data_IF_029897859024
#
_entry.id   IF_029897859024
#
_cell.length_a   1.000
_cell.length_b   1.000
_cell.length_c   1.000
_cell.angle_alpha   90.00
_cell.angle_beta   90.00
_cell.angle_gamma   90.00
#
_symmetry.space_group_name_H-M   'P 1'
#
loop_
_entity.id
_entity.type
_entity.pdbx_description
1 polymer ?
#
# COMPACT_ATOMS: atom_id res chain seq x y z
N UNK A 1 41.04 22.48 29.54
CA UNK A 1 41.08 22.39 31.08
C UNK A 1 40.21 22.00 31.48
N UNK A 2 40.06 20.68 31.85
CA UNK A 2 39.67 19.69 33.13
C UNK A 2 38.05 19.62 32.96
N UNK A 3 37.68 18.08 32.60
CA UNK A 3 37.88 16.89 33.34
C UNK A 3 37.11 15.66 33.21
N UNK A 4 37.72 14.51 32.82
CA UNK A 4 36.59 13.36 33.06
C UNK A 4 36.00 13.32 34.12
N UNK A 5 35.06 12.45 34.25
CA UNK A 5 34.79 11.35 35.53
C UNK A 5 34.04 10.33 35.26
N UNK A 6 34.48 8.99 34.75
CA UNK A 6 34.55 7.96 34.60
C UNK A 6 33.50 7.35 36.44
N UNK A 7 32.67 6.32 35.96
CA UNK A 7 31.70 5.59 37.22
C UNK A 7 32.24 4.09 36.51
N UNK A 8 32.83 3.39 36.91
CA UNK A 8 32.68 1.95 37.30
C UNK A 8 31.73 1.71 38.08
N UNK A 9 31.08 0.53 38.33
CA UNK A 9 30.09 -0.78 39.09
C UNK A 9 30.39 -1.45 39.13
N UNK A 10 31.05 -2.18 39.52
CA UNK A 10 31.02 -3.54 39.63
C UNK A 10 30.00 -4.42 40.22
N UNK A 11 29.43 -4.82 39.93
CA UNK A 11 28.53 -6.51 40.16
C UNK A 11 29.47 -7.83 40.33
N UNK A 12 29.11 -7.89 41.84
CA UNK A 12 29.84 -8.95 42.74
C UNK A 12 28.65 -10.24 42.20
N UNK A 13 29.51 -11.29 41.71
CA UNK A 13 28.54 -12.89 41.55
C UNK A 13 28.78 -13.93 42.58
N UNK A 14 27.62 -13.85 43.16
CA UNK A 14 27.47 -15.24 44.51
C UNK A 14 26.99 -16.11 43.46
N UNK A 15 27.88 -16.90 43.32
CA UNK A 15 27.26 -18.62 43.09
C UNK A 15 27.15 -18.91 44.52
N UNK A 16 25.47 -19.65 44.26
CA UNK A 16 24.74 -20.34 45.24
C UNK A 16 24.72 -22.05 44.70
N UNK A 17 25.39 -22.86 44.28
CA UNK A 17 25.17 -24.47 44.10
C UNK A 17 24.19 -24.89 45.05
N UNK A 18 23.26 -25.78 44.88
CA UNK A 18 22.37 -26.95 45.50
C UNK A 18 21.94 -27.75 44.29
N UNK A 19 22.25 -28.79 44.72
CA UNK A 19 22.49 -30.60 43.79
C UNK A 19 21.07 -30.81 43.57
N UNK A 20 21.16 -31.92 42.45
CA UNK A 20 20.15 -32.86 42.04
C UNK A 20 18.96 -33.33 43.50
N UNK A 21 18.41 -33.48 42.69
CA UNK A 21 17.51 -35.01 41.98
C UNK A 21 15.70 -34.53 42.50
N UNK A 22 15.29 -34.70 41.45
CA UNK A 22 13.94 -35.95 41.36
C UNK A 22 12.90 -35.72 40.52
N UNK A 23 13.21 -37.00 39.50
CA UNK A 23 12.14 -36.83 38.04
C UNK A 23 11.24 -37.11 38.86
N UNK A 24 10.12 -35.77 38.42
CA UNK A 24 8.91 -35.66 38.68
C UNK A 24 8.42 -35.61 37.29
N UNK A 25 7.36 -36.59 36.34
CA UNK A 25 6.56 -35.86 35.09
C UNK A 25 5.22 -35.34 35.61
N UNK A 26 6.13 -33.38 35.81
CA UNK A 26 4.65 -33.05 35.67
C UNK A 26 4.37 -32.28 34.67
N UNK A 27 3.18 -32.93 33.82
CA UNK A 27 2.58 -33.15 32.77
C UNK A 27 2.20 -31.69 33.55
N UNK A 28 2.48 -30.45 33.14
CA UNK A 28 1.82 -28.97 33.11
C UNK A 28 0.14 -29.24 31.97
N UNK A 29 -1.06 -29.08 32.82
CA UNK A 29 -2.11 -29.35 31.85
C UNK A 29 -1.91 -28.19 31.26
N UNK A 30 -1.81 -28.82 29.79
CA UNK A 30 -2.18 -27.54 28.60
C UNK A 30 -3.38 -26.32 29.39
N UNK A 31 -3.17 -25.35 29.38
CA UNK A 31 -4.02 -24.14 29.64
C UNK A 31 -4.97 -24.34 28.86
N UNK A 32 -6.39 -24.66 29.61
CA UNK A 32 -7.50 -24.42 29.04
C UNK A 32 -7.82 -23.73 27.63
N UNK A 33 -7.65 -24.52 26.54
CA UNK A 33 -7.89 -23.45 25.29
C UNK A 33 -9.13 -22.46 25.91
N UNK A 34 -9.41 -21.22 25.71
CA UNK A 34 -10.31 -20.54 25.76
C UNK A 34 -11.51 -20.44 25.16
N UNK A 35 -12.60 -21.58 25.14
CA UNK A 35 -13.50 -21.08 24.43
C UNK A 35 -13.92 -19.74 23.96
N UNK A 36 -14.02 -19.32 23.08
CA UNK A 36 -14.21 -18.42 22.25
C UNK A 36 -15.95 -17.98 22.38
N UNK A 37 -16.24 -16.99 22.67
CA UNK A 37 -18.05 -16.94 22.52
C UNK A 37 -18.14 -16.62 20.92
N UNK A 38 -19.65 -17.07 21.02
CA UNK A 38 -19.68 -17.46 19.30
C UNK A 38 -19.63 -15.87 18.88
N UNK A 39 -19.97 -14.74 19.01
CA UNK A 39 -19.23 -13.64 18.39
C UNK A 39 -17.55 -13.58 17.86
N UNK A 40 -17.40 -13.93 19.29
CA UNK A 40 -15.53 -14.18 18.74
C UNK A 40 -15.01 -15.02 18.05
N UNK A 41 -16.40 -16.04 17.57
CA UNK A 41 -16.08 -17.21 16.60
C UNK A 41 -16.09 -16.98 15.23
N UNK A 42 -17.14 -16.09 15.52
CA UNK A 42 -17.85 -15.33 13.33
C UNK A 42 -16.75 -14.61 13.40
N UNK A 43 -15.96 -13.58 14.20
CA UNK A 43 -14.99 -12.05 13.98
C UNK A 43 -13.50 -13.32 13.43
N UNK A 44 -13.76 -14.78 14.46
CA UNK A 44 -12.29 -15.05 13.98
C UNK A 44 -12.60 -15.77 12.37
N UNK A 45 -13.76 -15.83 11.93
CA UNK A 45 -13.99 -16.77 10.32
C UNK A 45 -13.69 -15.29 9.58
N UNK A 46 -14.31 -13.97 10.14
CA UNK A 46 -14.45 -12.96 9.03
C UNK A 46 -13.04 -12.66 8.82
N UNK A 47 -11.87 -12.23 9.84
CA UNK A 47 -10.91 -12.31 9.85
C UNK A 47 -9.83 -13.36 9.05
N UNK A 48 -10.47 -14.38 8.99
CA UNK A 48 -9.64 -15.39 7.99
C UNK A 48 -10.12 -15.18 6.47
N UNK A 49 -11.17 -14.93 6.76
CA UNK A 49 -12.06 -14.23 5.09
C UNK A 49 -11.34 -13.00 4.51
N UNK A 50 -11.12 -12.35 5.22
CA UNK A 50 -10.34 -10.93 4.94
C UNK A 50 -8.59 -11.22 4.69
N UNK A 51 -8.31 -11.76 5.00
CA UNK A 51 -6.91 -12.23 4.65
C UNK A 51 -7.00 -13.05 4.01
N UNK A 52 -7.96 -13.97 3.14
CA UNK A 52 -7.93 -14.95 2.34
C UNK A 52 -8.72 -14.36 1.07
N UNK A 53 -10.13 -13.11 0.80
CA UNK A 53 -10.50 -12.95 -0.05
C UNK A 53 -10.19 -11.55 -0.22
N UNK A 54 -9.86 -10.73 0.65
CA UNK A 54 -9.51 -9.29 0.48
C UNK A 54 -8.14 -8.84 0.28
N UNK A 55 -7.14 -9.18 1.07
CA UNK A 55 -5.64 -8.63 1.46
C UNK A 55 -5.10 -9.51 0.60
N UNK A 56 -5.03 -10.79 0.53
CA UNK A 56 -4.13 -12.17 -0.22
C UNK A 56 -4.71 -12.00 -1.92
N UNK A 57 -6.16 -11.55 -2.03
CA UNK A 57 -6.82 -11.46 -3.63
C UNK A 57 -6.23 -10.21 -3.85
N UNK A 58 -6.03 -9.03 -3.35
CA UNK A 58 -5.75 -7.57 -3.54
C UNK A 58 -4.52 -7.65 -4.43
N UNK A 59 -3.31 -8.22 -3.31
CA UNK A 59 -2.30 -8.44 -3.46
C UNK A 59 -1.68 -9.04 -4.34
N UNK A 60 -2.33 -10.20 -4.69
CA UNK A 60 -2.05 -11.13 -5.73
C UNK A 60 -2.30 -10.65 -7.32
N UNK A 61 -3.52 -9.74 -7.27
CA UNK A 61 -4.03 -9.00 -8.66
C UNK A 61 -2.89 -7.97 -8.91
N UNK A 62 -2.52 -6.96 -7.58
CA UNK A 62 -1.49 -5.94 -7.57
C UNK A 62 -0.70 -6.65 -7.86
N UNK A 63 0.29 -8.29 -7.88
CA UNK A 63 1.38 -8.27 -8.10
C UNK A 63 1.66 -8.62 -9.80
N UNK A 64 0.33 -9.43 -10.42
CA UNK A 64 -0.33 -10.02 -11.59
C UNK A 64 0.29 -8.31 -12.65
N UNK A 65 -0.70 -7.50 -12.20
CA UNK A 65 -0.99 -5.90 -12.86
C UNK A 65 0.85 -5.40 -12.66
N UNK A 66 1.42 -5.41 -12.21
CA UNK A 66 2.72 -4.79 -12.07
C UNK A 66 3.64 -5.56 -12.70
N UNK A 67 3.49 -6.88 -12.66
CA UNK A 67 4.21 -7.80 -13.59
C UNK A 67 4.22 -7.45 -15.18
N UNK A 68 2.74 -6.81 -15.51
CA UNK A 68 2.27 -7.14 -16.92
C UNK A 68 2.86 -5.71 -17.32
N UNK A 69 3.05 -4.38 -16.16
CA UNK A 69 3.06 -3.29 -16.67
C UNK A 69 4.54 -3.14 -16.99
N UNK A 70 5.59 -3.67 -15.67
CA UNK A 70 7.23 -4.14 -16.02
C UNK A 70 7.13 -4.61 -17.69
N UNK A 71 6.55 -5.75 -17.95
CA UNK A 71 6.72 -6.30 -19.11
C UNK A 71 6.77 -5.34 -20.64
N UNK A 72 5.68 -4.79 -20.25
CA UNK A 72 5.26 -3.25 -20.92
C UNK A 72 6.30 -2.52 -21.32
N UNK A 73 6.90 -2.08 -19.83
CA UNK A 73 8.05 -1.00 -20.03
C UNK A 73 9.46 -1.30 -20.34
N UNK A 74 9.97 -2.64 -20.13
CA UNK A 74 10.20 -3.43 -21.16
C UNK A 74 10.87 -3.83 -22.73
N UNK A 75 9.56 -3.57 -23.20
CA UNK A 75 9.15 -3.46 -24.63
C UNK A 75 9.24 -1.77 -25.40
N UNK A 76 9.07 -1.32 -24.20
CA UNK A 76 8.79 0.43 -24.56
C UNK A 76 10.40 0.93 -24.56
N UNK A 77 11.02 0.49 -23.26
CA UNK A 77 12.47 0.44 -23.22
C UNK A 77 13.61 0.05 -24.83
N UNK A 78 13.48 -1.02 -24.64
CA UNK A 78 13.88 -2.33 -26.06
C UNK A 78 13.42 -0.92 -27.03
N UNK A 79 12.04 -0.72 -27.80
CA UNK A 79 11.77 0.00 -28.61
C UNK A 79 12.25 1.25 -28.85
N UNK A 80 12.11 2.30 -27.85
CA UNK A 80 12.91 3.13 -27.53
C UNK A 80 14.26 3.40 -28.14
N UNK A 81 15.03 2.57 -27.94
CA UNK A 81 16.42 2.25 -28.23
C UNK A 81 16.67 2.09 -29.85
N UNK A 82 15.47 1.94 -30.62
CA UNK A 82 15.82 1.71 -32.11
C UNK A 82 14.96 2.77 -32.56
N UNK A 83 14.35 3.81 -32.15
CA UNK A 83 13.62 4.53 -32.44
C UNK A 83 11.94 4.07 -32.83
N UNK A 84 11.81 3.34 -32.56
CA UNK A 84 10.24 2.37 -33.37
C UNK A 84 9.19 2.23 -31.87
N UNK A 85 9.35 3.21 -30.92
CA UNK A 85 7.85 3.08 -30.01
C UNK A 85 6.50 3.33 -31.17
N UNK A 86 5.83 2.97 -30.91
CA UNK A 86 4.56 3.28 -31.64
C UNK A 86 3.69 4.01 -30.03
N UNK A 87 2.34 4.63 -31.00
CA UNK A 87 1.58 5.52 -29.33
C UNK A 87 0.86 4.31 -28.99
N UNK A 88 0.11 2.74 -29.81
CA UNK A 88 -0.26 1.40 -29.66
C UNK A 88 0.81 0.99 -28.23
N UNK A 89 2.00 1.03 -28.08
CA UNK A 89 2.53 0.89 -27.12
C UNK A 89 2.53 1.43 -25.91
N UNK A 90 2.42 2.91 -25.98
CA UNK A 90 2.31 4.12 -24.84
C UNK A 90 1.19 3.67 -24.46
N UNK A 91 -0.11 3.77 -24.97
CA UNK A 91 -1.49 4.00 -24.83
C UNK A 91 -1.59 2.81 -23.90
N UNK A 92 -0.87 1.31 -24.53
CA UNK A 92 -0.87 0.34 -23.82
C UNK A 92 -0.34 0.19 -22.00
N UNK A 93 0.54 0.57 -22.35
CA UNK A 93 1.69 0.86 -20.94
C UNK A 93 0.74 2.08 -19.90
N UNK A 94 0.14 3.37 -20.43
CA UNK A 94 -1.08 3.82 -19.53
C UNK A 94 -1.93 3.25 -19.24
N UNK A 95 -2.84 2.02 -19.99
CA UNK A 95 -3.90 1.31 -19.45
C UNK A 95 -3.52 0.18 -18.16
N UNK A 96 -2.06 -0.28 -18.40
CA UNK A 96 -1.73 -1.35 -17.84
C UNK A 96 -1.20 -0.47 -16.14
N UNK A 97 -0.73 0.76 -16.26
CA UNK A 97 -0.22 1.36 -15.38
C UNK A 97 -1.61 1.76 -14.70
N UNK A 98 -2.86 2.12 -15.48
CA UNK A 98 -3.92 2.56 -14.33
C UNK A 98 -4.67 1.19 -14.03
N UNK A 99 -4.37 0.39 -14.52
CA UNK A 99 -4.96 -1.19 -13.77
C UNK A 99 -3.90 -1.55 -12.38
N UNK A 100 -2.79 -1.45 -12.59
CA UNK A 100 -2.28 -1.19 -11.53
C UNK A 100 -2.09 -0.06 -10.25
N UNK A 101 -2.49 0.70 -10.68
CA UNK A 101 -2.98 1.82 -9.70
C UNK A 101 -3.97 1.82 -8.93
N UNK A 102 -5.07 0.77 -9.44
CA UNK A 102 -6.77 0.86 -9.26
C UNK A 102 -5.98 -0.34 -8.39
N UNK A 103 -5.47 -1.25 -8.47
CA UNK A 103 -4.98 -2.21 -7.06
C UNK A 103 -4.56 -1.88 -6.50
N UNK A 104 -3.34 -1.40 -6.36
CA UNK A 104 -2.73 -0.58 -5.07
C UNK A 104 -4.24 0.40 -4.58
N UNK A 105 -4.49 1.29 -4.73
CA UNK A 105 -5.61 1.75 -4.51
C UNK A 105 -6.64 1.00 -3.65
N UNK A 106 -6.96 0.14 -4.06
CA UNK A 106 -8.07 -1.24 -3.17
C UNK A 106 -7.26 -1.99 -2.01
N UNK A 107 -5.45 -1.58 -1.72
CA UNK A 107 -5.12 -2.12 -0.98
C UNK A 107 -5.01 -1.42 0.55
N UNK A 108 -5.62 0.02 0.17
CA UNK A 108 -5.19 0.99 1.34
C UNK A 108 -5.53 0.96 2.42
N UNK A 109 -6.82 -0.49 2.36
CA UNK A 109 -7.54 -0.01 4.07
C UNK A 109 -6.76 -1.29 4.92
N UNK A 110 -5.85 -1.35 4.24
CA UNK A 110 -4.72 -2.40 5.47
C UNK A 110 -3.23 -2.45 4.65
N UNK A 111 -2.79 -1.23 4.69
CA UNK A 111 -1.48 -0.93 4.92
C UNK A 111 -0.82 -1.32 6.09
N UNK A 112 -0.88 -2.41 6.82
CA UNK A 112 -0.71 -2.79 8.40
C UNK A 112 0.40 -4.21 7.61
N UNK A 113 0.97 -4.41 8.86
CA UNK A 113 1.73 -5.91 8.59
C UNK A 113 2.89 -5.36 7.81
N UNK A 114 3.34 -6.14 6.59
CA UNK A 114 4.58 -5.95 5.75
C UNK A 114 4.68 -5.04 5.36
N UNK A 115 3.37 -4.29 4.57
CA UNK A 115 3.46 -2.90 4.15
C UNK A 115 3.94 -1.81 4.90
N UNK A 116 3.69 -1.43 6.08
CA UNK A 116 4.39 -1.29 7.40
C UNK A 116 5.43 -1.29 7.82
N UNK A 117 6.01 -2.72 8.30
CA UNK A 117 6.98 -3.48 8.81
C UNK A 117 8.54 -3.35 8.15
N UNK A 118 8.67 -3.33 6.71
CA UNK A 118 9.33 -3.22 5.20
C UNK A 118 9.13 -1.86 4.76
N UNK A 119 8.18 -1.04 5.00
CA UNK A 119 8.56 0.41 4.51
C UNK A 119 7.47 0.45 3.25
N UNK A 120 7.04 -0.23 2.35
CA UNK A 120 6.50 -0.60 1.12
C UNK A 120 5.77 0.55 1.11
N UNK A 121 4.73 0.87 1.32
CA UNK A 121 3.65 1.93 0.93
C UNK A 121 4.52 3.08 0.77
N UNK A 122 5.79 3.76 1.60
CA UNK A 122 6.22 4.92 1.26
C UNK A 122 7.24 4.90 0.25
N UNK A 123 7.47 3.79 -0.33
CA UNK A 123 8.84 3.31 -1.56
C UNK A 123 7.75 3.20 -2.72
N UNK A 124 6.71 3.16 -2.63
CA UNK A 124 6.24 2.65 -3.83
C UNK A 124 4.73 3.72 -4.28
N UNK A 125 4.89 4.31 -3.61
CA UNK A 125 3.16 5.82 -3.35
C UNK A 125 3.69 6.87 -2.93
N UNK A 126 5.45 7.09 -2.50
CA UNK A 126 5.10 8.59 -2.32
C UNK A 126 4.93 9.93 -3.12
N UNK A 127 4.44 10.77 -2.66
CA UNK A 127 4.14 12.11 -3.58
C UNK A 127 4.24 13.26 -2.33
N UNK A 128 4.06 14.68 -3.45
CA UNK A 128 4.39 14.84 -4.60
C UNK A 128 5.30 14.33 -5.31
N UNK A 129 5.75 14.09 -6.77
CA UNK A 129 6.94 13.64 -7.06
C UNK A 129 8.34 14.44 -7.44
N UNK A 130 9.64 14.56 -6.55
CA UNK A 130 10.12 15.73 -6.88
C UNK A 130 10.82 15.46 -8.32
N UNK A 131 10.26 16.83 -8.98
CA UNK A 131 10.59 16.61 -10.43
C UNK A 131 11.98 17.76 -10.40
N UNK A 132 12.84 18.48 -9.63
CA UNK A 132 14.24 18.82 -9.29
C UNK A 132 14.86 17.80 -9.48
N UNK A 133 14.75 16.79 -8.85
CA UNK A 133 15.86 15.24 -8.62
C UNK A 133 15.48 14.64 -10.12
N UNK A 134 14.16 14.35 -10.21
CA UNK A 134 13.72 13.72 -11.30
C UNK A 134 15.06 14.27 -12.20
N UNK A 135 14.74 15.59 -12.87
CA UNK A 135 15.73 16.43 -13.90
C UNK A 135 16.94 16.38 -13.46
N UNK A 136 17.55 16.13 -12.50
CA UNK A 136 18.95 16.33 -12.02
C UNK A 136 19.42 14.55 -12.54
N UNK A 137 18.66 14.17 -12.49
CA UNK A 137 19.27 12.65 -12.27
C UNK A 137 18.91 12.69 -14.63
N UNK A 138 17.68 13.06 -15.06
CA UNK A 138 17.77 12.29 -16.17
C UNK A 138 19.18 13.79 -16.80
N UNK A 139 19.77 14.59 -16.88
CA UNK A 139 20.50 15.57 -17.44
C UNK A 139 21.67 14.77 -16.86
N UNK A 140 22.02 13.41 -16.08
CA UNK A 140 22.59 12.74 -15.31
C UNK A 140 23.29 11.50 -16.37
N UNK A 141 24.07 11.53 -17.72
CA UNK A 141 24.17 10.17 -18.17
C UNK A 141 24.85 8.70 -17.52
N UNK A 142 25.74 9.24 -16.88
CA UNK A 142 26.26 7.95 -15.49
C UNK A 142 24.91 7.75 -14.84
N UNK A 143 24.27 8.64 -14.16
CA UNK A 143 23.35 7.87 -13.18
C UNK A 143 22.17 7.42 -14.10
N UNK A 144 22.20 7.53 -15.27
CA UNK A 144 20.63 6.99 -15.81
C UNK A 144 20.97 5.65 -16.32
N UNK A 145 22.79 5.82 -17.05
CA UNK A 145 23.18 4.56 -17.97
C UNK A 145 23.47 3.22 -16.49
N UNK A 146 23.06 3.65 -14.99
CA UNK A 146 23.16 2.68 -13.94
C UNK A 146 22.08 2.46 -13.41
N UNK A 147 20.13 2.55 -14.03
CA UNK A 147 19.54 1.79 -14.27
C UNK A 147 19.20 1.08 -15.17
N UNK A 148 20.27 1.11 -16.36
CA UNK A 148 19.76 0.33 -17.37
C UNK A 148 20.32 -0.77 -17.36
N UNK A 149 19.10 -1.91 -18.17
CA UNK A 149 19.86 -2.98 -18.06
C UNK A 149 19.02 -4.17 -16.85
N UNK A 150 19.33 -5.32 -17.31
CA UNK A 150 18.97 -6.74 -15.62
C UNK A 150 18.54 -5.85 -14.42
N UNK A 151 19.70 -5.54 -14.02
CA UNK A 151 20.25 -4.95 -12.58
C UNK A 151 19.40 -3.72 -12.29
N UNK A 152 18.75 -3.08 -13.51
CA UNK A 152 18.11 -1.37 -13.03
C UNK A 152 17.28 -1.50 -11.74
N UNK A 153 16.51 -2.36 -11.72
CA UNK A 153 15.72 -2.28 -10.35
C UNK A 153 16.19 -2.43 -9.53
N UNK A 154 17.09 -2.99 -9.03
CA UNK A 154 17.73 -3.09 -7.86
C UNK A 154 18.31 -2.19 -7.94
N UNK A 155 18.91 -1.46 -8.60
CA UNK A 155 19.81 0.13 -8.42
C UNK A 155 19.31 0.93 -8.40
N UNK A 156 17.74 1.20 -9.10
CA UNK A 156 16.59 2.13 -8.37
C UNK A 156 16.31 1.89 -7.47
N UNK A 157 16.54 0.91 -6.33
CA UNK A 157 15.54 0.57 -5.14
C UNK A 157 16.88 0.97 -4.34
N UNK A 158 18.57 0.51 -4.45
CA UNK A 158 19.33 1.08 -3.82
C UNK A 158 19.75 2.58 -3.91
N UNK A 159 19.74 2.96 -5.16
CA UNK A 159 20.38 4.56 -5.68
C UNK A 159 19.24 5.54 -5.32
N UNK A 160 17.81 5.63 -5.36
CA UNK A 160 16.73 6.40 -5.74
C UNK A 160 16.05 6.80 -4.42
N UNK A 161 15.76 8.25 -3.89
CA UNK A 161 15.30 8.49 -3.05
C UNK A 161 13.50 8.18 -3.36
N UNK A 162 12.96 7.65 -2.29
CA UNK A 162 11.50 7.71 -1.99
C UNK A 162 10.70 8.21 -3.26
N UNK A 163 10.99 10.12 -3.22
CA UNK A 163 10.17 10.79 -3.67
C UNK A 163 10.64 10.91 -5.30
N UNK A 164 11.68 9.84 -5.63
CA UNK A 164 11.63 9.13 -7.35
C UNK A 164 11.48 8.20 -7.84
N UNK A 165 10.96 7.16 -6.91
CA UNK A 165 10.37 5.92 -6.39
C UNK A 165 8.87 5.86 -6.73
N UNK A 166 8.61 4.56 -7.23
CA UNK A 166 6.53 4.08 -7.24
C UNK A 166 6.36 4.55 -8.41
N UNK A 167 5.07 4.76 -8.31
CA UNK A 167 3.69 4.88 -9.18
C UNK A 167 4.30 6.25 -10.02
N UNK A 168 4.34 7.06 -9.03
CA UNK A 168 4.28 8.62 -9.41
C UNK A 168 5.76 9.03 -10.52
N UNK A 169 6.57 8.43 -10.27
CA UNK A 169 7.51 7.83 -10.94
C UNK A 169 7.43 8.20 -12.53
N UNK A 170 6.34 6.64 -12.11
CA UNK A 170 6.34 6.19 -13.56
C UNK A 170 4.83 6.63 -14.79
N UNK A 171 3.80 7.24 -13.47
CA UNK A 171 3.10 8.59 -14.02
C UNK A 171 3.46 9.37 -14.57
N UNK A 172 3.89 10.05 -14.27
CA UNK A 172 4.77 11.41 -14.59
C UNK A 172 5.83 10.80 -16.36
N UNK A 173 5.90 10.23 -16.42
CA UNK A 173 6.90 9.64 -17.83
C UNK A 173 5.93 8.96 -18.91
N UNK A 174 4.72 8.39 -18.37
CA UNK A 174 3.44 7.88 -19.35
C UNK A 174 2.71 8.98 -19.58
N UNK A 175 2.59 9.86 -18.99
CA UNK A 175 0.89 11.10 -18.94
C UNK A 175 1.32 12.23 -18.87
N UNK A 176 0.76 12.98 -19.54
CA UNK A 176 0.99 14.44 -19.44
C UNK A 176 -0.69 14.87 -20.09
N UNK A 177 -0.96 15.77 -18.29
CA UNK A 177 -2.52 17.01 -19.15
C UNK A 177 -3.27 15.85 -18.81
N UNK A 178 -3.52 14.45 -18.22
CA UNK A 178 -3.94 13.76 -18.19
C UNK A 178 -4.75 12.63 -19.44
N UNK A 179 -3.69 12.71 -20.31
CA UNK A 179 -3.62 12.07 -21.40
C UNK A 179 -2.10 11.01 -21.38
N UNK A 180 -2.03 9.79 -22.88
CA UNK A 180 -0.88 9.57 -22.83
C UNK A 180 0.16 10.26 -23.36
N UNK A 181 1.70 9.91 -22.97
CA UNK A 181 2.36 10.69 -23.73
C UNK A 181 2.67 10.41 -25.43
N UNK A 182 3.45 11.54 -25.86
CA UNK A 182 3.11 11.20 -27.58
C UNK A 182 4.47 10.08 -27.69
N UNK A 183 4.53 9.19 -27.95
CA UNK A 183 5.17 8.30 -29.14
C UNK A 183 6.57 8.44 -29.31
N UNK A 184 6.70 9.74 -30.28
CA UNK A 184 7.43 10.32 -30.71
C UNK A 184 8.78 11.02 -29.50
N UNK A 185 7.77 11.53 -28.36
CA UNK A 185 8.61 11.81 -27.56
C UNK A 185 9.83 11.02 -26.72
N UNK A 186 9.24 9.79 -26.53
CA UNK A 186 10.04 8.76 -26.14
C UNK A 186 10.68 7.78 -26.62
N UNK A 187 10.91 8.02 -28.14
CA UNK A 187 12.03 7.61 -28.73
C UNK A 187 13.60 8.06 -28.36
N UNK A 188 14.51 6.87 -28.78
CA UNK A 188 15.80 7.37 -28.13
C UNK A 188 16.47 8.75 -29.21
N UNK A 189 15.77 9.49 -30.41
CA UNK A 189 15.86 10.51 -30.64
C UNK A 189 14.88 11.87 -30.49
N UNK A 190 13.89 11.43 -29.36
CA UNK A 190 12.96 11.96 -28.66
C UNK A 190 13.49 12.64 -28.11
N UNK A 191 13.03 14.36 -27.40
CA UNK A 191 13.39 15.22 -26.80
C UNK A 191 11.68 15.91 -26.12
N UNK A 192 11.81 16.28 -24.61
CA UNK A 192 10.73 16.79 -24.24
C UNK A 192 11.08 17.72 -23.34
N UNK A 193 10.19 18.60 -22.81
CA UNK A 193 10.12 19.78 -22.26
C UNK A 193 9.06 20.26 -21.14
N UNK A 194 9.63 20.04 -20.07
CA UNK A 194 8.67 20.47 -18.86
C UNK A 194 8.71 21.81 -18.14
N UNK A 195 7.59 22.67 -18.19
CA UNK A 195 7.85 24.20 -18.24
C UNK A 195 6.24 24.78 -17.65
N UNK A 196 6.05 24.34 -16.49
CA UNK A 196 5.32 24.42 -15.21
C UNK A 196 5.24 24.39 -14.13
N UNK A 197 4.58 25.07 -13.29
CA UNK A 197 4.77 25.01 -11.47
C UNK A 197 6.22 25.37 -11.29
N UNK A 198 6.62 26.75 -12.23
CA UNK A 198 7.75 27.40 -11.88
C UNK A 198 8.96 26.72 -12.16
N UNK A 199 8.77 25.40 -12.60
CA UNK A 199 10.08 24.68 -13.16
C UNK A 199 10.31 24.58 -15.44
N UNK A 200 11.50 25.15 -15.29
CA UNK A 200 11.49 25.03 -16.99
C UNK A 200 13.39 24.21 -17.41
N UNK A 201 12.51 22.89 -17.71
CA UNK A 201 13.60 21.76 -18.41
C UNK A 201 13.15 21.36 -19.58
N UNK A 202 14.05 21.67 -20.73
CA UNK A 202 13.99 21.32 -21.58
C UNK A 202 15.16 20.44 -22.72
N UNK A 203 14.63 19.81 -23.43
CA UNK A 203 15.67 19.04 -23.87
C UNK A 203 16.65 17.86 -23.34
N UNK A 204 15.20 17.26 -22.17
CA UNK A 204 15.47 16.19 -21.76
C UNK A 204 15.21 14.60 -22.78
N UNK A 205 16.07 13.62 -23.14
CA UNK A 205 16.11 12.49 -23.69
C UNK A 205 14.79 11.32 -23.02
N UNK A 206 13.93 11.38 -24.03
CA UNK A 206 12.89 9.96 -24.18
C UNK A 206 13.22 8.94 -23.78
N UNK A 207 14.72 8.46 -24.26
CA UNK A 207 15.71 7.32 -23.79
C UNK A 207 15.67 7.10 -22.33
N UNK A 208 15.91 8.15 -21.68
CA UNK A 208 16.82 8.23 -20.26
C UNK A 208 15.34 8.26 -19.66
N UNK A 209 14.38 8.71 -19.85
CA UNK A 209 13.15 8.82 -19.60
C UNK A 209 12.42 7.23 -19.03
N UNK A 210 12.72 6.54 -20.38
CA UNK A 210 12.37 5.36 -20.32
C UNK A 210 13.22 4.40 -19.72
N UNK A 211 14.72 4.60 -19.43
CA UNK A 211 15.32 3.73 -18.65
C UNK A 211 14.98 3.93 -17.17
N UNK A 212 14.69 5.53 -16.89
CA UNK A 212 14.46 5.49 -15.45
C UNK A 212 12.79 4.77 -15.09
N UNK A 213 12.28 5.64 -16.15
CA UNK A 213 10.80 4.82 -15.88
C UNK A 213 10.32 3.19 -15.83
N UNK A 214 11.63 2.02 -16.13
CA UNK A 214 11.53 0.80 -16.83
C UNK A 214 11.97 0.49 -14.88
N UNK A 215 13.14 1.04 -14.89
CA UNK A 215 13.74 0.46 -13.87
C UNK A 215 13.20 0.47 -12.64
N UNK A 216 12.26 1.79 -12.34
CA UNK A 216 11.60 2.11 -11.27
C UNK A 216 10.03 1.31 -11.45
N UNK A 217 9.65 1.03 -12.06
CA UNK A 217 8.93 0.21 -12.63
C UNK A 217 9.08 -1.74 -12.14
N UNK A 218 10.16 -1.62 -12.16
CA UNK A 218 10.81 -3.30 -12.17
C UNK A 218 10.86 -3.32 -10.26
N UNK A 219 11.31 -1.75 -9.28
CA UNK A 219 11.71 -2.03 -8.22
C UNK A 219 10.21 -1.93 -7.69
N UNK A 220 9.18 -1.58 -8.43
CA UNK A 220 8.04 -1.09 -8.01
C UNK A 220 6.97 -2.47 -7.68
N UNK A 221 7.63 -3.32 -9.06
CA UNK A 221 6.86 -5.10 -9.52
C UNK A 221 8.06 -5.74 -7.89
N UNK A 222 9.09 -5.72 -7.78
CA UNK A 222 10.03 -6.35 -6.88
C UNK A 222 9.17 -5.83 -5.48
N UNK A 223 8.54 -5.14 -5.34
CA UNK A 223 8.29 -4.38 -3.97
C UNK A 223 6.52 -4.58 -3.32
N UNK A 224 5.97 -5.12 -4.81
CA UNK A 224 4.79 -5.37 -4.55
C UNK A 224 4.75 -7.04 -4.18
N UNK A 225 5.55 -8.09 -4.96
CA UNK A 225 5.91 -9.28 -4.83
C UNK A 225 6.09 -9.49 -3.32
N UNK A 226 7.11 -8.45 -2.48
CA UNK A 226 7.11 -8.64 -1.53
C UNK A 226 6.15 -8.58 -0.36
N UNK A 227 5.28 -7.40 -0.69
CA UNK A 227 3.60 -7.62 -0.78
C UNK A 227 2.76 -8.88 -0.55
N UNK A 228 2.73 -9.41 -1.46
CA UNK A 228 2.04 -10.59 -1.62
C UNK A 228 2.65 -11.81 -1.03
N UNK A 229 4.26 -12.27 -0.79
CA UNK A 229 4.86 -13.52 -0.45
C UNK A 229 5.22 -13.07 1.30
N UNK A 230 4.90 -11.90 1.53
CA UNK A 230 4.84 -11.72 3.18
C UNK A 230 3.16 -12.38 3.66
N UNK A 231 2.00 -11.67 2.83
CA UNK A 231 0.91 -12.08 3.46
C UNK A 231 0.36 -13.45 2.74
N UNK A 232 0.93 -14.03 2.28
CA UNK A 232 0.13 -15.44 1.41
C UNK A 232 1.51 -16.19 1.45
N UNK A 233 1.68 -17.49 2.23
CA UNK A 233 2.66 -18.33 1.87
C UNK A 233 2.51 -19.19 1.23
N UNK A 234 1.41 -19.21 0.16
CA UNK A 234 1.09 -20.35 -1.26
C UNK A 234 1.05 -18.71 -1.93
N UNK A 235 1.95 -17.57 -2.25
CA UNK A 235 2.40 -16.97 -3.36
C UNK A 235 3.21 -17.72 -4.18
N UNK A 236 3.09 -17.41 -5.22
CA UNK A 236 3.74 -17.88 -6.84
C UNK A 236 5.34 -18.09 -6.53
N UNK A 237 5.52 -19.76 -6.59
CA UNK A 237 7.51 -19.94 -6.34
C UNK A 237 8.04 -18.95 -7.06
N UNK A 238 7.76 -18.45 -8.23
CA UNK A 238 8.14 -17.55 -8.93
C UNK A 238 8.51 -16.10 -8.60
N UNK A 239 7.50 -15.53 -8.05
CA UNK A 239 8.05 -14.27 -6.67
C UNK A 239 8.43 -14.23 -5.83
N UNK A 240 8.36 -15.72 -4.84
CA UNK A 240 9.51 -16.21 -4.13
C UNK A 240 10.67 -16.05 -4.47
N UNK A 241 11.05 -16.67 -5.28
CA UNK A 241 12.46 -17.11 -6.23
C UNK A 241 13.02 -15.38 -5.64
N UNK A 242 12.39 -14.24 -6.68
CA UNK A 242 12.19 -13.21 -6.65
C UNK A 242 13.05 -12.29 -4.98
N UNK A 243 12.41 -12.82 -4.01
CA UNK A 243 12.46 -12.53 -3.12
C UNK A 243 13.88 -12.98 -2.38
N UNK A 244 13.96 -14.74 -2.96
CA UNK A 244 15.02 -15.23 -2.14
C UNK A 244 16.62 -14.37 -2.96
N UNK A 245 16.40 -14.13 -4.34
CA UNK A 245 17.51 -13.63 -4.84
C UNK A 245 17.62 -11.84 -4.55
N UNK A 246 16.63 -12.05 -4.04
CA UNK A 246 17.08 -10.04 -3.38
C UNK A 246 17.68 -10.00 -1.66
N UNK A 247 17.38 -11.50 -1.40
CA UNK A 247 17.38 -11.23 0.30
C UNK A 247 16.76 -10.47 1.04
N UNK A 248 15.56 -10.53 0.68
CA UNK A 248 13.94 -9.76 1.03
C UNK A 248 13.76 -10.50 2.18
N UNK A 249 13.41 -10.50 3.17
CA UNK A 249 12.59 -11.23 3.98
C UNK A 249 11.46 -10.64 4.14
N UNK A 250 10.36 -12.13 4.13
CA UNK A 250 9.14 -12.26 3.69
C UNK A 250 8.12 -12.79 4.67
N UNK A 251 8.49 -12.58 5.61
CA UNK A 251 8.04 -13.21 7.33
C UNK A 251 8.04 -12.10 8.23
N UNK A 252 7.05 -12.37 9.49
CA UNK A 252 7.33 -11.82 10.51
C UNK A 252 8.29 -11.83 11.23
N UNK A 253 9.32 -10.83 11.73
CA UNK A 253 10.27 -10.68 12.59
C UNK A 253 10.51 -11.36 14.04
N UNK A 254 9.22 -11.77 14.76
CA UNK A 254 9.01 -12.44 15.75
C UNK A 254 8.80 -13.78 15.59
N UNK A 255 8.26 -14.61 14.56
CA UNK A 255 7.41 -15.72 14.57
C UNK A 255 8.13 -16.48 13.51
N UNK A 256 8.88 -15.54 12.63
CA UNK A 256 9.18 -16.67 10.85
C UNK A 256 7.86 -16.72 10.30
N UNK A 257 6.72 -16.87 10.56
CA UNK A 257 5.50 -16.81 9.61
C UNK A 257 4.73 -15.98 8.81
N UNK A 258 4.15 -16.15 7.65
CA UNK A 258 3.31 -15.28 6.90
C UNK A 258 2.61 -14.05 7.85
N UNK A 259 2.34 -12.75 7.33
CA UNK A 259 1.67 -11.84 7.98
C UNK A 259 0.13 -12.40 7.87
N UNK A 260 -0.51 -12.94 7.06
CA UNK A 260 -1.68 -13.53 6.88
C UNK A 260 -2.11 -14.76 7.99
N UNK A 261 -0.92 -15.63 8.19
CA UNK A 261 -0.94 -16.52 9.13
C UNK A 261 -0.42 -16.32 10.51
N UNK A 262 -0.27 -15.05 10.41
CA UNK A 262 0.12 -14.24 12.01
C UNK A 262 -1.37 -13.61 12.04
N UNK A 263 -2.13 -13.08 11.47
CA UNK A 263 -3.29 -12.47 11.57
C UNK A 263 -4.60 -13.31 11.91
N UNK A 264 -4.76 -14.43 10.79
CA UNK A 264 -5.39 -15.51 11.20
C UNK A 264 -5.66 -16.52 12.21
N UNK A 265 -3.93 -16.39 12.87
CA UNK A 265 -4.36 -17.56 14.27
C UNK A 265 -3.75 -16.35 15.72
N UNK A 266 -4.55 -15.29 15.68
CA UNK A 266 -5.03 -14.32 16.25
C UNK A 266 -5.25 -14.95 17.61
N UNK A 267 -4.94 -14.87 18.63
CA UNK A 267 -5.13 -15.12 20.39
C UNK A 267 -4.70 -16.35 20.35
N UNK A 268 -3.76 -17.00 19.54
CA UNK A 268 -2.90 -18.51 19.34
C UNK A 268 -1.17 -17.72 19.68
N UNK A 269 -0.75 -19.22 20.16
CA UNK A 269 0.77 -19.21 20.31
C UNK A 269 1.59 -18.75 18.90
N UNK A 270 2.35 -17.80 18.73
CA UNK A 270 3.03 -17.75 18.15
C UNK A 270 2.29 -16.67 16.81
N UNK A 271 1.07 -16.37 16.91
CA UNK A 271 0.69 -14.98 16.63
C UNK A 271 1.19 -13.46 17.65
N UNK A 272 1.41 -12.46 16.69
CA UNK A 272 1.76 -11.48 17.20
C UNK A 272 0.36 -10.38 17.85
N UNK A 273 -0.78 -10.77 17.68
CA UNK A 273 -2.22 -10.56 17.69
C UNK A 273 -2.76 -11.29 19.32
N UNK A 274 -3.17 -10.56 19.81
CA UNK A 274 -3.04 -11.63 21.64
C UNK A 274 -4.91 -11.86 21.57
N UNK A 275 -5.87 -11.46 20.71
CA UNK A 275 -7.12 -11.62 20.56
C UNK A 275 -7.30 -11.71 19.09
N UNK A 276 -8.52 -12.36 18.84
CA UNK A 276 -9.47 -11.91 17.68
C UNK A 276 -9.53 -10.63 17.43
N UNK A 277 -10.20 -10.04 18.54
CA UNK A 277 -10.78 -8.33 18.87
C UNK A 277 -9.45 -7.66 18.11
N UNK A 278 -8.20 -7.81 18.98
CA UNK A 278 -6.88 -6.90 18.40
C UNK A 278 -6.65 -7.22 17.47
N UNK A 279 -6.94 -8.07 16.75
CA UNK A 279 -6.45 -8.27 15.31
C UNK A 279 -8.00 -7.52 14.07
N UNK A 280 -9.00 -7.98 14.55
CA UNK A 280 -10.12 -6.85 13.88
C UNK A 280 -9.89 -5.39 14.05
N UNK A 281 -9.26 -4.93 15.33
CA UNK A 281 -9.17 -3.52 15.62
C UNK A 281 -7.81 -2.74 14.63
N UNK A 282 -6.66 -3.98 14.49
CA UNK A 282 -5.82 -3.37 13.38
C UNK A 282 -6.13 -3.71 12.07
N UNK A 283 -7.15 -4.34 11.73
CA UNK A 283 -7.59 -3.54 10.72
C UNK A 283 -8.28 -2.83 10.21
N UNK A 284 -9.22 -2.32 11.46
CA UNK A 284 -10.40 -1.52 11.09
C UNK A 284 -9.79 0.20 11.67
N UNK A 285 -9.13 -0.02 12.42
CA UNK A 285 -8.72 1.74 13.17
C UNK A 285 -7.23 2.20 13.24
N UNK A 286 -6.42 0.68 13.19
CA UNK A 286 -4.86 0.32 13.31
C UNK A 286 -4.30 1.52 12.33
N UNK A 287 -2.88 1.41 12.18
CA UNK A 287 -2.15 2.59 11.72
C UNK A 287 -1.82 1.81 10.41
N UNK A 288 -2.40 2.73 9.20
CA UNK A 288 -2.74 1.59 8.25
C UNK A 288 -4.05 1.29 7.88
N UNK A 289 -4.95 1.11 8.37
CA UNK A 289 -5.94 0.26 8.55
C UNK A 289 -7.39 0.93 7.51
N UNK A 290 -8.66 0.64 7.92
CA UNK A 290 -9.48 1.18 7.18
C UNK A 290 -9.87 2.90 7.20
N UNK A 291 -9.95 2.60 8.69
CA UNK A 291 -10.34 4.54 9.26
C UNK A 291 -9.37 5.28 8.71
N UNK A 292 -8.07 4.74 9.10
CA UNK A 292 -7.44 5.78 8.61
C UNK A 292 -7.12 6.01 7.02
N UNK A 293 -7.13 5.16 6.15
CA UNK A 293 -7.32 5.83 4.52
C UNK A 293 -8.38 6.41 4.53
N UNK A 294 -9.53 5.79 5.50
CA UNK A 294 -10.59 7.27 5.34
C UNK A 294 -10.49 8.24 5.65
N UNK A 295 -9.62 8.65 6.47
CA UNK A 295 -9.54 10.31 7.25
C UNK A 295 -8.41 10.60 6.65
N UNK A 296 -7.35 9.90 5.53
CA UNK A 296 -6.26 10.92 4.78
C UNK A 296 -7.03 11.02 3.76
N UNK A 297 -7.93 10.47 2.90
CA UNK A 297 -8.82 10.87 2.00
C UNK A 297 -9.42 11.92 2.05
N UNK A 298 -9.96 12.21 3.08
CA UNK A 298 -10.73 13.41 3.92
C UNK A 298 -9.82 14.91 3.90
N UNK A 299 -9.22 14.74 5.36
CA UNK A 299 -8.46 15.32 5.95
C UNK A 299 -6.74 15.84 4.89
N UNK A 300 -6.88 14.75 3.99
CA UNK A 300 -5.02 14.92 3.32
C UNK A 300 -4.60 15.56 1.87
N UNK A 301 -5.78 14.26 1.45
CA UNK A 301 -5.67 13.58 -0.18
C UNK A 301 -6.53 15.36 -0.73
N UNK A 302 -7.93 15.22 0.01
CA UNK A 302 -8.53 16.67 -0.14
C UNK A 302 -8.73 17.87 -0.34
N UNK A 303 -8.19 17.92 1.19
CA UNK A 303 -8.27 18.77 2.31
C UNK A 303 -6.92 20.06 1.45
N UNK A 304 -5.88 19.38 1.98
CA UNK A 304 -4.50 19.74 1.73
C UNK A 304 -4.67 21.33 0.32
N UNK A 305 -4.93 20.63 -0.75
CA UNK A 305 -5.50 21.41 -1.79
C UNK A 305 -6.81 22.25 -1.83
N UNK A 306 -7.29 21.68 -1.67
CA UNK A 306 -8.97 22.44 -1.28
C UNK A 306 -8.83 23.37 -0.24
N UNK A 307 -7.93 23.50 0.93
CA UNK A 307 -7.52 24.97 1.93
C UNK A 307 -6.74 25.50 1.77
N UNK A 308 -5.69 25.71 0.68
CA UNK A 308 -4.80 25.85 0.18
C UNK A 308 -3.25 25.97 1.18
N UNK A 309 -3.90 24.50 2.22
CA UNK A 309 -2.70 24.28 3.06
C UNK A 309 -1.32 23.58 2.33
N UNK A 310 -1.60 22.91 1.11
CA UNK A 310 -0.41 22.33 0.12
C UNK A 310 -0.91 22.44 -1.26
N UNK A 311 -1.59 23.30 -2.37
CA UNK A 311 -1.83 23.16 -3.43
C UNK A 311 -1.14 22.10 -4.69
N UNK A 312 0.05 21.88 -3.94
CA UNK A 312 0.77 21.28 -5.02
C UNK A 312 0.48 19.64 -4.20
N UNK A 313 0.10 19.23 -3.16
CA UNK A 313 -0.28 17.98 -2.61
C UNK A 313 -1.53 17.11 -3.25
N UNK A 314 -1.12 17.19 -4.94
CA UNK A 314 -2.20 16.52 -5.51
C UNK A 314 -1.91 14.95 -6.43
N UNK A 315 -2.64 14.40 -5.64
CA UNK A 315 -2.23 12.62 -6.37
C UNK A 315 -2.68 12.45 -7.76
N UNK A 316 -1.75 11.55 -8.01
CA UNK A 316 -2.06 11.09 -9.52
C UNK A 316 -2.23 12.58 -10.97
N UNK A 317 -1.90 13.45 -10.24
CA UNK A 317 -1.86 14.83 -10.87
C UNK A 317 -1.85 14.75 -12.61
N UNK A 318 -0.58 13.98 -13.03
CA UNK A 318 -0.29 13.71 -14.56
C UNK A 318 -1.41 12.78 -15.47
N UNK A 319 -1.81 12.08 -14.62
CA UNK A 319 -2.88 11.11 -15.42
C UNK A 319 -4.38 11.55 -15.24
N UNK A 320 -4.57 12.56 -14.26
CA UNK A 320 -6.07 12.85 -13.82
C UNK A 320 -6.47 12.00 -13.22
N UNK A 321 -5.87 10.67 -12.45
CA UNK A 321 -7.13 9.62 -12.00
C UNK A 321 -7.49 9.81 -10.75
N UNK A 322 -6.68 11.29 -9.66
CA UNK A 322 -7.40 11.07 -7.98
C UNK A 322 -8.53 11.19 -7.66
N UNK A 323 -9.71 11.36 -8.23
CA UNK A 323 -10.90 11.03 -7.78
C UNK A 323 -11.39 9.38 -8.07
N UNK A 324 -10.96 9.08 -9.10
CA UNK A 324 -10.94 7.18 -8.93
C UNK A 324 -10.06 6.83 -8.12
N UNK A 325 -8.73 7.17 -8.17
CA UNK A 325 -8.23 6.58 -6.58
C UNK A 325 -9.05 6.95 -4.85
N UNK A 326 -9.10 7.90 -4.80
CA UNK A 326 -10.11 8.12 -3.99
C UNK A 326 -11.43 7.57 -3.77
N UNK A 327 -11.91 7.03 -4.91
CA UNK A 327 -12.69 6.00 -4.71
C UNK A 327 -12.68 5.06 -4.81
N UNK A 328 -11.41 4.58 -5.54
CA UNK A 328 -11.27 3.15 -4.90
C UNK A 328 -9.81 2.76 -3.26
N UNK A 329 -9.97 3.82 -2.70
CA UNK A 329 -9.30 3.82 -1.21
C UNK A 329 -10.82 3.95 -0.40
N UNK A 330 -12.11 4.32 -0.80
CA UNK A 330 -12.92 3.98 0.22
C UNK A 330 -13.68 2.92 0.05
N UNK A 331 -12.79 2.15 -1.66
CA UNK A 331 -13.83 1.14 -1.76
C UNK A 331 -12.97 -0.06 -1.09
N UNK A 332 -11.84 0.06 -1.31
CA UNK A 332 -11.22 -1.09 -0.11
C UNK A 332 -11.47 -1.05 1.19
N UNK A 333 -12.54 -0.02 1.93
CA UNK A 333 -12.95 0.11 3.10
C UNK A 333 -13.96 -1.14 2.80
N UNK A 334 -14.74 -1.19 1.66
CA UNK A 334 -15.61 -2.05 1.90
C UNK A 334 -15.93 -3.22 1.71
N UNK A 335 -14.64 -3.35 0.87
CA UNK A 335 -14.29 -5.03 0.98
C UNK A 335 -13.70 -6.04 1.63
N UNK A 336 -12.75 -4.72 2.44
CA UNK A 336 -12.46 -4.95 4.18
C UNK A 336 -13.97 -5.17 5.05
N UNK A 337 -15.03 -4.43 4.75
CA UNK A 337 -15.95 -4.90 5.85
C UNK A 337 -16.89 -6.00 5.15
N UNK A 338 -17.13 -5.91 3.92
CA UNK A 338 -18.12 -6.76 3.13
C UNK A 338 -17.36 -8.36 2.72
N UNK A 339 -16.04 -8.96 3.59
CA UNK A 339 -15.18 -9.80 3.39
C UNK A 339 -15.13 -9.99 1.92
N UNK A 340 -14.56 -9.33 0.99
CA UNK A 340 -14.18 -9.94 -0.27
C UNK A 340 -14.26 -8.29 -1.49
N UNK A 341 -13.80 -8.51 -2.54
CA UNK A 341 -14.01 -7.45 -3.83
C UNK A 341 -15.48 -7.99 -4.14
N UNK A 342 -16.27 -7.08 -4.72
CA UNK A 342 -17.50 -7.36 -4.97
C UNK A 342 -18.02 -8.91 -5.89
N UNK A 343 -16.68 -9.43 -6.85
CA UNK A 343 -16.69 -10.68 -6.79
C UNK A 343 -16.72 -11.69 -6.51
N UNK A 344 -16.15 -11.91 -5.18
CA UNK A 344 -15.67 -13.07 -4.10
C UNK A 344 -16.36 -12.39 -2.71
N UNK A 345 -17.03 -11.23 -2.17
CA UNK A 345 -17.66 -11.04 -0.94
C UNK A 345 -18.28 -12.74 -0.49
N UNK A 346 -18.24 -12.88 1.06
CA UNK A 346 -18.59 -13.28 1.96
C UNK A 346 -19.70 -13.06 2.38
N UNK A 347 -20.59 -13.24 2.57
CA UNK A 347 -21.73 -13.09 3.21
C UNK A 347 -22.27 -13.46 4.61
N UNK A 348 -21.47 -14.26 4.67
CA UNK A 348 -21.77 -15.36 6.01
C UNK A 348 -20.49 -14.68 7.03
N UNK A 349 -19.43 -14.92 6.37
CA UNK A 349 -18.42 -14.74 7.52
C UNK A 349 -17.25 -13.16 6.83
N UNK A 350 -18.17 -12.09 7.47
CA UNK A 350 -17.80 -10.72 6.71
C UNK A 350 -18.00 -9.89 8.61
N UNK A 351 -17.33 -8.61 8.91
CA UNK A 351 -17.62 -7.74 9.57
C UNK A 351 -19.36 -7.48 9.40
N UNK A 352 -19.39 -7.33 7.94
CA UNK A 352 -21.29 -6.98 7.76
C UNK A 352 -21.96 -7.99 8.62
N UNK A 353 -21.32 -9.34 8.27
CA UNK A 353 -22.71 -10.50 8.66
C UNK A 353 -22.77 -10.39 10.04
N UNK A 354 -21.18 -10.26 10.87
CA UNK A 354 -21.16 -9.94 12.14
C UNK A 354 -22.30 -8.80 13.03
N UNK A 355 -22.23 -7.62 12.21
CA UNK A 355 -22.64 -6.39 12.59
C UNK A 355 -24.38 -6.52 12.60
N UNK A 356 -24.53 -7.14 11.32
CA UNK A 356 -25.72 -7.81 11.06
C UNK A 356 -26.74 -8.43 12.10
N UNK A 357 -25.42 -9.42 12.57
CA UNK A 357 -26.36 -10.02 13.87
C UNK A 357 -26.16 -9.51 14.95
N UNK A 358 -25.71 -8.68 15.30
CA UNK A 358 -25.37 -7.89 17.12
C UNK A 358 -25.19 -6.56 17.29
N UNK A 359 -25.15 -5.88 16.12
CA UNK A 359 -25.50 -4.39 16.10
C UNK A 359 -25.89 -3.86 14.21
N UNK A 360 -27.17 -4.28 14.52
CA UNK A 360 -27.83 -3.46 12.88
C UNK A 360 -27.61 -1.95 12.29
N UNK A 361 -27.66 -0.98 13.36
CA UNK A 361 -27.27 0.28 13.45
C UNK A 361 -26.39 0.47 13.31
N UNK A 362 -25.28 -0.14 13.77
CA UNK A 362 -23.53 0.07 13.07
C UNK A 362 -23.45 -0.36 11.66
N UNK A 363 -24.16 -1.63 11.67
CA UNK A 363 -23.62 -2.18 9.96
C UNK A 363 -24.56 -0.56 9.23
N UNK A 364 -25.18 -0.47 9.33
CA UNK A 364 -26.39 0.62 8.64
C UNK A 364 -25.43 1.90 8.79
N UNK A 365 -24.74 2.30 9.78
CA UNK A 365 -24.49 3.26 9.38
C UNK A 365 -22.68 3.33 8.58
N UNK A 366 -21.95 2.34 8.80
CA UNK A 366 -20.64 2.01 7.67
C UNK A 366 -21.17 1.98 6.96
N UNK A 367 -22.01 1.19 6.45
CA UNK A 367 -22.59 1.11 4.96
C UNK A 367 -23.21 2.50 4.40
N UNK A 368 -23.72 3.27 4.94
CA UNK A 368 -24.38 4.41 4.42
C UNK A 368 -23.32 4.99 4.02
N UNK A 369 -22.24 5.67 5.65
CA UNK A 369 -21.35 5.91 5.56
C UNK A 369 -20.25 6.41 3.94
N UNK A 370 -19.82 4.90 3.59
CA UNK A 370 -19.11 4.46 2.32
C UNK A 370 -20.01 4.67 1.35
N UNK A 371 -20.81 4.55 1.30
CA UNK A 371 -21.79 4.91 0.20
C UNK A 371 -22.19 6.18 -0.23
N UNK A 372 -21.85 6.99 0.71
CA UNK A 372 -22.40 8.31 0.85
C UNK A 372 -20.71 9.27 0.16
N UNK A 373 -19.55 8.69 0.75
CA UNK A 373 -18.22 9.35 0.83
C UNK A 373 -18.19 8.90 -0.58
N UNK A 374 -18.29 7.47 -1.38
CA UNK A 374 -18.15 7.29 -2.79
C UNK A 374 -19.26 8.46 -3.88
N UNK A 375 -19.88 8.54 -3.19
CA UNK A 375 -21.09 9.46 -3.86
C UNK A 375 -20.56 11.14 -3.96
N UNK A 376 -20.25 11.27 -2.67
CA UNK A 376 -19.53 12.72 -2.69
C UNK A 376 -18.43 12.86 -3.08
N UNK A 377 -17.13 12.03 -3.34
CA UNK A 377 -16.42 12.60 -4.33
C UNK A 377 -16.49 11.96 -5.79
N UNK A 378 -17.37 11.18 -5.79
CA UNK A 378 -17.69 11.76 -7.13
C UNK A 378 -18.71 12.59 -8.18
N UNK A 379 -18.87 13.75 -6.83
CA UNK A 379 -19.73 14.55 -7.26
C UNK A 379 -18.80 16.20 -7.59
N UNK A 380 -17.41 15.62 -7.23
CA UNK A 380 -16.48 16.90 -8.01
C UNK A 380 -16.29 16.85 -9.03
N UNK A 381 -15.81 18.15 -9.93
CA UNK A 381 -15.78 18.20 -10.75
C UNK A 381 -14.35 17.74 -11.52
N UNK A 382 -14.57 16.74 -12.75
CA UNK A 382 -12.92 16.16 -13.17
C UNK A 382 -12.74 17.22 -14.08
N UNK A 383 -11.48 17.26 -14.13
CA UNK A 383 -10.28 16.95 -13.44
C UNK A 383 -9.86 17.13 -11.87
N UNK A 384 -9.42 16.68 -10.76
CA UNK A 384 -9.25 17.19 -9.57
C UNK A 384 -8.66 17.85 -9.27
N UNK A 385 -7.28 17.46 -10.14
CA UNK A 385 -6.14 19.03 -10.25
C UNK A 385 -6.23 20.21 -10.79
N UNK A 386 -7.37 19.84 -11.72
CA UNK A 386 -7.81 21.61 -11.65
C UNK A 386 -9.73 22.22 -11.65
N UNK A 387 -10.04 21.11 -10.26
CA UNK A 387 -11.45 21.58 -10.02
C UNK A 387 -10.98 21.23 -8.32
N UNK A 388 -10.05 21.15 -7.63
CA UNK A 388 -9.72 21.04 -6.09
C UNK A 388 -10.33 22.55 -4.99
N UNK A 389 -10.61 23.30 -5.75
CA UNK A 389 -11.32 24.65 -5.11
C UNK A 389 -12.66 24.25 -5.53
N UNK A 390 -13.11 23.62 -5.50
CA UNK A 390 -15.31 23.44 -5.86
C UNK A 390 -15.67 22.97 -4.33
N UNK A 391 -16.26 24.03 -4.31
CA UNK A 391 -17.30 23.38 -2.94
C UNK A 391 -17.71 21.97 -2.14
N UNK A 392 -17.60 21.13 -3.56
CA UNK A 392 -18.14 20.10 -3.21
C UNK A 392 -16.54 18.95 -2.66
N UNK A 393 -15.90 19.70 -2.69
CA UNK A 393 -14.92 18.99 -1.81
C UNK A 393 -15.45 18.89 -0.25
N UNK A 394 -15.10 19.74 0.11
CA UNK A 394 -16.06 19.91 1.58
C UNK A 394 -17.22 18.86 1.77
N UNK A 395 -17.87 18.86 0.89
CA UNK A 395 -19.00 17.63 1.16
C UNK A 395 -18.32 15.98 1.23
N UNK A 396 -17.61 15.48 0.33
CA UNK A 396 -16.73 14.49 0.13
C UNK A 396 -15.56 14.56 1.33
N UNK A 397 -15.04 15.55 1.92
CA UNK A 397 -14.27 15.49 3.31
C UNK A 397 -15.16 15.05 4.19
N UNK A 398 -16.31 15.95 4.82
CA UNK A 398 -17.22 15.41 5.48
C UNK A 398 -17.44 14.03 5.51
N UNK A 399 -18.07 13.74 4.47
CA UNK A 399 -18.47 12.27 3.77
C UNK A 399 -17.26 10.87 4.27
N UNK A 400 -16.23 11.27 4.04
CA UNK A 400 -14.74 10.56 4.51
C UNK A 400 -14.43 10.15 6.25
N UNK A 401 -14.74 11.48 6.65
CA UNK A 401 -14.83 11.55 8.18
C UNK A 401 -15.82 10.39 8.88
N UNK A 402 -17.11 10.97 8.22
CA UNK A 402 -18.25 9.71 8.49
C UNK A 402 -17.82 8.37 8.61
N UNK A 403 -16.75 8.12 7.25
CA UNK A 403 -16.94 6.68 7.48
C UNK A 403 -15.85 6.41 8.24
N UNK A 404 -14.80 7.01 8.76
CA UNK A 404 -13.55 6.61 10.10
C UNK A 404 -14.42 6.80 11.33
N UNK A 405 -15.51 7.68 11.45
CA UNK A 405 -16.53 7.71 13.00
C UNK A 405 -17.26 6.45 12.66
N UNK A 406 -17.74 6.06 11.80
CA UNK A 406 -18.35 4.65 11.99
C UNK A 406 -17.83 3.60 12.00
N UNK A 407 -16.35 3.46 11.86
CA UNK A 407 -15.33 2.43 11.88
C UNK A 407 -15.00 2.55 13.40
N UNK A 408 -14.50 3.54 13.83
CA UNK A 408 -14.34 3.86 15.59
C UNK A 408 -15.30 3.36 15.73
N UNK A 409 -16.50 4.03 16.02
CA UNK A 409 -17.63 3.47 16.68
C UNK A 409 -17.63 1.41 16.64
N UNK A 410 -17.68 1.03 15.39
CA UNK A 410 -17.86 -0.06 15.71
C UNK A 410 -16.53 -1.19 16.16
N UNK A 411 -15.61 -0.70 15.92
CA UNK A 411 -14.27 -0.74 16.90
C UNK A 411 -14.82 -1.17 18.06
N UNK A 412 -14.76 -0.01 18.91
CA UNK A 412 -15.89 -0.11 19.90
C UNK A 412 -16.60 -0.46 20.26
N UNK A 413 -17.44 -1.16 19.98
CA UNK A 413 -18.66 -2.43 20.08
C UNK A 413 -17.82 -3.28 20.40
N UNK A 414 -17.19 -3.82 19.65
CA UNK A 414 -16.78 -4.81 19.63
C UNK A 414 -15.52 -5.23 20.90
N UNK A 415 -14.81 -4.33 20.81
CA UNK A 415 -14.01 -4.40 22.38
C UNK A 415 -14.40 -4.30 23.32
N UNK A 416 -15.93 -3.73 23.81
CA UNK A 416 -16.81 -3.42 25.16
C UNK A 416 -17.82 -4.69 24.99
N UNK A 417 -17.97 -5.40 24.23
CA UNK A 417 -18.91 -6.61 23.85
C UNK A 417 -18.31 -7.53 23.82
N UNK A 418 -19.03 -8.76 24.70
CA UNK A 418 -18.50 -10.07 24.59
C UNK A 418 -20.20 -10.91 24.42
N UNK A 419 -19.98 -11.48 23.04
CA UNK A 419 -21.11 -12.03 22.50
C UNK A 419 -20.82 -13.31 22.25
#
# INVERSE_FOLDING_TARGET
MNKLLKFSSIALCAFLTLDAASCSNNDEPDSPEQVLSEGDQLLQKALKVNVENTINETYKDLADSTSLLYDQMLLLRKASAQNAVTQDMVDKACKLFLGARANYELSEAFLLGAAADFSIDPHIDSWPLDLNRLFNLLASPNLVNSLDGEDGPQAANENLGQSLLGFHGIEFILFRDGQPRKAAELNANGKDSYNKDGLNFTNFSGEYELIYATAVCGDLRNSVYRLECSWNADAPEAHKKVMEDLEWAITTSTSGISYGENMVNAGKAGSTYRSVKNAISAILIGDGGAAGISDEVGNVKINNPFSGADVNYIESPYSHNSLTDFIHNIQSIENVWKGGRKENRNSQYSLEAYFKKYNPEINTRVETAITTAIAEINKIPAPFVLNYTNPQCQKAIDACLEVSNALNAADSFIQNTDK
#
